data_IF_648739593110
#
_entry.id   IF_648739593110
#
_cell.length_a   1.000
_cell.length_b   1.000
_cell.length_c   1.000
_cell.angle_alpha   90.00
_cell.angle_beta   90.00
_cell.angle_gamma   90.00
#
_symmetry.space_group_name_H-M   'P 1'
#
loop_
_entity.id
_entity.type
_entity.pdbx_description
1 polymer ?
#
# COMPACT_ATOMS: atom_id res chain seq x y z
N UNK A 1 -8.04 0.01 -23.91
CA UNK A 1 -6.36 0.34 -23.27
C UNK A 1 -6.78 -0.61 -22.48
N UNK A 2 -5.24 -0.63 -22.64
CA UNK A 2 -4.83 -2.09 -21.14
C UNK A 2 -4.64 -0.87 -20.08
N UNK A 3 -5.42 -1.46 -18.46
CA UNK A 3 -5.32 -0.61 -17.38
C UNK A 3 -3.71 -0.39 -17.07
N UNK A 4 -3.43 0.51 -16.46
CA UNK A 4 -2.57 0.75 -15.63
C UNK A 4 -2.08 0.35 -14.52
N UNK A 5 -2.82 -0.76 -13.92
CA UNK A 5 -2.72 -1.55 -12.79
C UNK A 5 -2.33 -2.87 -13.34
N UNK A 6 -2.72 -3.12 -14.62
CA UNK A 6 -1.71 -4.65 -15.03
C UNK A 6 -0.29 -4.23 -15.36
N UNK A 7 0.45 -2.97 -15.47
CA UNK A 7 1.77 -2.95 -15.71
C UNK A 7 2.69 -2.95 -14.20
N UNK A 8 1.76 -2.67 -13.07
CA UNK A 8 2.38 -2.56 -11.95
C UNK A 8 3.16 -3.71 -11.51
N UNK A 9 4.11 -3.71 -11.15
CA UNK A 9 5.02 -4.61 -10.63
C UNK A 9 5.64 -4.66 -8.97
N UNK A 10 4.96 -5.62 -7.94
CA UNK A 10 4.96 -5.35 -6.80
C UNK A 10 6.43 -6.45 -6.63
N UNK A 11 7.25 -5.89 -6.14
CA UNK A 11 8.18 -6.87 -5.96
C UNK A 11 8.50 -7.22 -4.40
N UNK A 12 8.21 -8.23 -3.54
CA UNK A 12 7.96 -8.42 -2.36
C UNK A 12 9.28 -9.23 -1.77
N UNK A 13 9.56 -8.93 -0.19
CA UNK A 13 10.69 -9.96 0.26
C UNK A 13 10.71 -11.37 -0.26
N UNK A 14 11.62 -12.12 -0.13
CA UNK A 14 12.14 -13.66 -0.76
C UNK A 14 11.02 -14.11 0.90
N UNK A 15 10.00 -15.12 -0.53
CA UNK A 15 9.44 -16.05 0.18
C UNK A 15 7.48 -15.46 0.68
N UNK A 16 7.71 -14.54 0.83
CA UNK A 16 6.29 -13.84 0.29
C UNK A 16 5.31 -14.23 -0.85
N UNK A 17 4.18 -14.05 -0.98
CA UNK A 17 3.49 -14.04 -2.41
C UNK A 17 2.31 -12.96 -2.40
N UNK A 18 2.23 -12.57 -3.60
CA UNK A 18 0.78 -11.64 -3.92
C UNK A 18 -0.07 -12.81 -4.78
N UNK A 19 -0.66 -12.77 -3.78
CA UNK A 19 -1.91 -13.67 -4.16
C UNK A 19 -3.53 -12.79 -4.92
N UNK A 20 -4.11 -12.63 -6.50
CA UNK A 20 -4.44 -12.20 -6.81
C UNK A 20 -6.45 -12.17 -5.98
N UNK A 21 -6.64 -11.20 -6.29
CA UNK A 21 -8.12 -11.15 -5.80
C UNK A 21 -9.09 -10.94 -6.68
N UNK A 22 -8.78 -9.82 -7.61
CA UNK A 22 -9.33 -9.49 -8.75
C UNK A 22 -7.93 -8.83 -9.61
N UNK A 23 -8.77 -7.72 -10.69
CA UNK A 23 -8.13 -6.72 -11.55
C UNK A 23 -7.26 -5.78 -11.02
N UNK A 24 -7.55 -5.30 -9.43
CA UNK A 24 -7.13 -4.41 -9.05
C UNK A 24 -6.52 -4.57 -8.00
N UNK A 25 -6.69 -5.96 -6.98
CA UNK A 25 -6.93 -6.10 -5.39
C UNK A 25 -5.68 -7.24 -5.49
N UNK A 26 -4.86 -7.43 -4.74
CA UNK A 26 -3.83 -8.55 -3.99
C UNK A 26 -4.30 -8.44 -2.84
N UNK A 27 -3.64 -9.94 -2.12
CA UNK A 27 -3.70 -10.42 -1.23
C UNK A 27 -2.08 -10.14 -0.96
N UNK A 28 -1.39 -9.78 -0.28
CA UNK A 28 0.12 -9.83 0.08
C UNK A 28 0.32 -11.09 1.51
N UNK A 29 1.22 -12.37 0.88
CA UNK A 29 0.96 -13.42 2.24
C UNK A 29 2.40 -13.46 2.25
N UNK A 30 2.70 -13.58 3.83
CA UNK A 30 3.76 -13.41 4.30
C UNK A 30 4.32 -15.13 4.51
N UNK A 31 5.24 -15.72 4.75
CA UNK A 31 6.04 -16.91 4.55
C UNK A 31 5.91 -17.83 5.70
N UNK A 32 5.45 -17.00 6.66
CA UNK A 32 5.66 -17.43 8.08
C UNK A 32 3.84 -17.27 8.58
N UNK A 33 3.26 -17.91 9.27
CA UNK A 33 1.65 -17.74 9.80
C UNK A 33 2.05 -16.18 11.00
N UNK A 34 1.36 -15.22 10.95
CA UNK A 34 1.44 -14.25 12.03
C UNK A 34 0.34 -13.92 11.94
N UNK A 35 -0.22 -12.83 13.02
CA UNK A 35 -1.31 -12.12 12.84
C UNK A 35 -1.42 -10.93 11.58
N UNK A 36 -0.17 -10.95 10.94
CA UNK A 36 -0.22 -9.77 9.93
C UNK A 36 -1.47 -10.20 9.02
N UNK A 37 -1.99 -8.85 8.72
CA UNK A 37 -2.55 -8.89 7.22
C UNK A 37 -2.01 -8.13 6.52
N UNK A 38 -2.13 -8.27 4.88
CA UNK A 38 -1.99 -7.28 4.22
C UNK A 38 -2.36 -7.35 2.71
N UNK A 39 -2.65 -6.22 2.33
CA UNK A 39 -3.20 -6.43 0.71
C UNK A 39 -2.49 -5.31 0.31
N UNK A 40 -3.06 -5.42 -1.10
CA UNK A 40 -2.58 -4.15 -2.13
C UNK A 40 -3.87 -3.77 -3.20
N UNK A 41 -3.98 -2.42 -3.42
CA UNK A 41 -5.06 -2.30 -4.28
C UNK A 41 -4.52 -1.01 -5.24
N UNK A 42 -4.28 -1.33 -6.34
CA UNK A 42 -4.39 -0.29 -7.96
C UNK A 42 -5.55 0.35 -7.87
N UNK A 43 -5.25 1.84 -8.50
CA UNK A 43 -6.07 2.41 -8.92
C UNK A 43 -5.93 2.88 -10.12
N UNK A 44 -6.62 2.88 -10.99
CA UNK A 44 -6.75 3.46 -12.70
C UNK A 44 -7.88 4.83 -12.54
N UNK A 45 -7.88 5.32 -11.67
CA UNK A 45 -8.77 6.64 -12.14
C UNK A 45 -8.37 7.67 -11.48
N UNK A 46 -8.94 8.65 -12.37
CA UNK A 46 -9.02 10.27 -12.16
C UNK A 46 -9.32 10.49 -10.77
N UNK A 47 -9.76 10.04 -9.73
CA UNK A 47 -10.15 10.75 -8.78
C UNK A 47 -9.40 11.90 -8.18
N UNK A 48 -9.98 12.69 -7.67
CA UNK A 48 -9.34 13.81 -6.48
C UNK A 48 -8.81 13.54 -5.22
N UNK A 49 -7.40 13.37 -4.94
CA UNK A 49 -6.41 12.93 -4.58
C UNK A 49 -7.34 12.55 -2.73
N UNK A 50 -8.04 13.83 -2.41
CA UNK A 50 -8.96 14.07 -0.77
C UNK A 50 -9.86 12.72 -1.02
N UNK A 51 -10.64 12.58 -1.89
CA UNK A 51 -11.41 10.72 -1.98
C UNK A 51 -10.95 9.71 -2.15
N UNK A 52 -9.96 9.72 -2.83
CA UNK A 52 -8.93 8.91 -2.73
C UNK A 52 -8.21 8.11 -1.60
N UNK A 53 -7.93 9.69 -0.82
CA UNK A 53 -7.47 8.76 0.75
C UNK A 53 -8.53 8.16 1.53
N UNK A 54 -9.82 9.14 1.96
CA UNK A 54 -11.20 8.03 2.74
C UNK A 54 -11.41 7.02 1.75
N UNK A 55 -11.47 6.82 0.70
CA UNK A 55 -11.56 5.87 0.23
C UNK A 55 -10.56 4.74 0.31
N UNK A 56 -9.39 4.83 -0.06
CA UNK A 56 -8.39 4.05 0.44
C UNK A 56 -8.54 3.69 2.37
N UNK A 57 -8.35 4.44 2.63
CA UNK A 57 -8.66 3.72 4.34
C UNK A 57 -9.86 2.83 4.80
N UNK A 58 -11.17 3.41 4.24
CA UNK A 58 -12.24 2.71 3.97
C UNK A 58 -12.46 1.15 3.58
N UNK A 59 -11.58 0.92 2.55
CA UNK A 59 -11.14 -0.22 1.97
C UNK A 59 -10.48 -1.16 2.61
N UNK A 60 -9.22 -0.57 3.30
CA UNK A 60 -8.21 -1.15 3.88
C UNK A 60 -8.65 -1.72 5.33
N UNK A 61 -9.75 -0.48 6.11
CA UNK A 61 -10.33 -1.35 7.30
C UNK A 61 -11.25 -2.61 6.93
N UNK A 62 -11.76 -2.51 5.61
CA UNK A 62 -12.93 -3.31 5.35
C UNK A 62 -12.36 -4.73 5.08
N UNK A 63 -11.54 -4.48 4.00
CA UNK A 63 -10.49 -6.20 3.91
C UNK A 63 -9.40 -6.59 5.10
N UNK A 64 -9.37 -5.49 5.91
CA UNK A 64 -8.03 -6.13 7.07
C UNK A 64 -9.47 -6.51 7.76
N UNK A 65 -10.64 -6.35 7.97
CA UNK A 65 -11.28 -6.37 9.01
C UNK A 65 -11.34 -5.43 10.44
N UNK A 66 -10.55 -4.18 9.82
CA UNK A 66 -10.54 -3.56 11.17
C UNK A 66 -12.06 -2.78 11.46
N UNK A 67 -12.40 -2.42 12.91
CA UNK A 67 -13.09 -1.44 13.19
C UNK A 67 -12.89 -0.07 12.46
N UNK A 68 -13.43 0.06 11.49
CA UNK A 68 -13.21 1.44 11.29
C UNK A 68 -13.85 2.83 11.76
N UNK A 69 -14.43 3.76 12.40
CA UNK A 69 -15.08 4.68 12.88
C UNK A 69 -15.75 5.00 14.04
N UNK A 70 -15.58 3.35 14.32
CA UNK A 70 -16.35 2.89 15.57
C UNK A 70 -15.84 2.38 16.56
N UNK A 71 -14.43 2.45 16.79
CA UNK A 71 -13.20 2.14 17.93
C UNK A 71 -12.87 3.06 18.24
N UNK A 72 -13.34 3.34 19.70
CA UNK A 72 -13.29 4.16 21.23
C UNK A 72 -11.61 4.68 21.15
N UNK A 73 -10.77 3.03 21.23
CA UNK A 73 -9.60 3.74 21.57
C UNK A 73 -8.60 3.85 20.24
N UNK A 74 -9.26 4.26 18.95
CA UNK A 74 -8.95 4.40 17.83
C UNK A 74 -8.26 5.76 17.84
N UNK A 75 -6.73 5.78 18.06
CA UNK A 75 -6.12 7.06 16.97
C UNK A 75 -4.83 6.73 16.23
N UNK A 76 -5.35 8.19 15.71
CA UNK A 76 -4.67 8.34 14.26
C UNK A 76 -3.38 9.27 14.31
N UNK A 77 -2.78 8.61 13.30
CA UNK A 77 -1.13 9.62 12.87
C UNK A 77 -1.19 9.41 11.66
N UNK A 78 -0.73 10.47 11.00
CA UNK A 78 0.05 10.60 9.73
C UNK A 78 1.42 11.01 9.53
N UNK A 79 2.32 9.58 8.97
CA UNK A 79 3.44 9.67 9.06
C UNK A 79 3.94 9.49 7.99
N UNK A 80 5.74 9.25 7.11
CA UNK A 80 5.96 8.84 5.97
C UNK A 80 6.66 7.78 6.58
N UNK A 81 7.24 6.80 5.53
CA UNK A 81 7.03 5.60 6.00
C UNK A 81 9.13 5.40 5.58
N UNK A 82 9.24 5.74 6.91
CA UNK A 82 10.99 5.81 7.08
C UNK A 82 11.77 6.85 6.63
N UNK A 83 12.94 7.02 7.33
CA UNK A 83 14.01 7.93 7.16
C UNK A 83 14.12 8.06 5.83
N UNK A 84 14.16 7.46 4.84
CA UNK A 84 14.41 6.81 3.63
C UNK A 84 14.36 8.20 2.82
N UNK A 85 15.12 9.01 2.78
CA UNK A 85 15.21 10.49 1.59
C UNK A 85 14.18 10.04 0.68
N UNK A 86 13.59 10.89 0.12
CA UNK A 86 12.81 10.27 -1.10
C UNK A 86 13.55 10.88 -2.30
N UNK A 87 14.58 9.79 -2.93
CA UNK A 87 15.57 10.07 -3.79
C UNK A 87 14.75 11.04 -5.00
N UNK A 88 15.51 11.88 -5.47
CA UNK A 88 14.83 12.93 -6.67
C UNK A 88 15.17 12.15 -8.26
N UNK A 89 14.97 10.65 -7.81
CA UNK A 89 15.04 9.61 -8.98
C UNK A 89 13.51 9.71 -9.26
N UNK A 90 13.54 9.89 -10.80
CA UNK A 90 12.26 9.60 -11.24
C UNK A 90 11.17 8.99 -11.49
N UNK A 91 11.24 7.40 -10.35
CA UNK A 91 10.40 6.74 -10.49
C UNK A 91 9.46 6.86 -9.36
N UNK A 92 8.24 5.94 -8.95
CA UNK A 92 7.08 6.25 -8.01
C UNK A 92 7.30 6.84 -6.93
N UNK A 93 7.17 7.35 -6.28
CA UNK A 93 6.35 8.19 -4.74
C UNK A 93 5.49 7.81 -3.88
N UNK A 94 6.18 7.00 -3.18
CA UNK A 94 5.28 6.46 -1.42
C UNK A 94 5.10 8.19 -1.01
N UNK A 95 3.68 8.26 -0.98
CA UNK A 95 3.40 9.85 -0.51
C UNK A 95 3.76 9.43 1.09
N UNK A 96 2.81 9.14 1.39
CA UNK A 96 2.54 8.96 2.65
C UNK A 96 1.93 8.15 3.41
N UNK A 97 1.94 7.73 4.71
CA UNK A 97 1.21 6.62 5.33
C UNK A 97 0.18 7.21 6.47
N UNK A 98 -1.17 6.75 6.73
CA UNK A 98 -2.05 6.92 7.49
C UNK A 98 -2.03 5.70 8.80
N UNK A 99 -1.39 5.64 9.98
CA UNK A 99 -1.65 4.46 11.05
C UNK A 99 -2.49 4.86 12.43
N UNK A 100 -3.26 4.12 11.92
CA UNK A 100 -4.11 4.16 13.14
C UNK A 100 -3.88 2.45 14.23
N UNK A 101 -4.28 2.84 15.88
CA UNK A 101 -4.00 1.85 16.54
C UNK A 101 -5.06 1.74 17.32
N UNK A 102 -5.47 0.51 18.31
CA UNK A 102 -6.72 -0.01 18.91
C UNK A 102 -6.42 -1.03 19.38
N UNK A 103 -6.42 -1.04 20.97
CA UNK A 103 -6.58 -2.54 21.35
C UNK A 103 -5.93 -3.28 21.79
N UNK A 104 -4.23 -2.50 21.09
CA UNK A 104 -2.90 -3.47 20.81
C UNK A 104 -3.01 -3.92 19.66
N UNK A 105 -3.66 -3.70 18.89
CA UNK A 105 -3.50 -3.51 17.25
C UNK A 105 -3.16 -2.68 16.73
N UNK A 106 -2.95 -2.44 15.27
CA UNK A 106 -1.57 -1.67 14.51
C UNK A 106 -2.61 -1.75 13.04
N UNK A 107 -3.15 -0.36 12.52
CA UNK A 107 -3.16 -0.70 11.24
C UNK A 107 -2.62 0.48 10.25
N UNK A 108 -1.99 0.45 9.24
CA UNK A 108 -1.06 1.36 8.21
C UNK A 108 -1.86 1.32 6.92
N UNK A 109 -2.05 2.23 6.40
CA UNK A 109 -2.44 2.74 4.97
C UNK A 109 -1.73 3.86 4.27
N UNK A 110 -0.59 3.20 3.74
CA UNK A 110 -0.10 3.94 2.64
C UNK A 110 -0.03 3.90 1.36
N UNK A 111 -0.10 5.42 0.71
CA UNK A 111 -0.65 5.29 -0.40
C UNK A 111 0.87 5.75 -1.49
N UNK A 112 1.03 5.40 -2.55
CA UNK A 112 1.77 5.53 -3.20
C UNK A 112 0.73 6.32 -4.66
N UNK A 113 1.75 7.33 -5.85
CA UNK A 113 1.49 7.63 -6.46
C UNK A 113 2.29 7.38 -7.79
N UNK A 114 2.22 7.95 -9.28
CA UNK A 114 2.64 7.93 -9.91
C UNK A 114 3.30 9.39 -9.77
N UNK A 115 4.62 9.68 -10.03
CA UNK A 115 5.52 11.04 -10.15
C UNK A 115 5.22 11.85 -11.70
N UNK A 116 4.75 11.19 -12.88
CA UNK A 116 5.02 11.82 -13.94
C UNK A 116 3.12 12.44 -13.75
N UNK A 117 3.24 13.59 -15.14
CA UNK A 117 2.36 14.45 -14.70
C UNK A 117 1.31 13.89 -15.67
N UNK A 118 1.77 12.93 -16.29
CA UNK A 118 0.50 11.96 -17.30
C UNK A 118 -0.41 11.23 -16.46
N UNK A 119 -1.45 12.04 -15.79
CA UNK A 119 -2.15 12.06 -15.31
C UNK A 119 -3.46 10.14 -15.77
N UNK A 120 -3.38 10.53 -17.10
CA UNK A 120 -4.01 9.10 -17.42
C UNK A 120 -3.79 7.71 -17.46
N UNK A 121 -1.83 7.85 -17.17
CA UNK A 121 -1.07 6.63 -17.49
C UNK A 121 -0.69 6.80 -15.63
N UNK A 122 -1.16 7.22 -14.98
CA UNK A 122 -0.68 6.85 -13.34
C UNK A 122 -1.31 5.32 -13.01
N UNK A 123 -0.88 4.88 -12.62
CA UNK A 123 -1.13 3.64 -11.24
C UNK A 123 -0.97 3.74 -9.92
N UNK A 124 -1.58 5.19 -9.93
CA UNK A 124 -1.88 5.04 -8.24
C UNK A 124 -2.28 3.61 -7.19
N UNK A 125 -2.21 3.88 -5.75
CA UNK A 125 -3.06 2.76 -5.07
C UNK A 125 -2.24 3.36 -4.01
N UNK A 126 -2.83 2.04 -3.23
CA UNK A 126 -2.17 1.89 -1.61
C UNK A 126 -2.37 0.50 -1.05
N UNK A 127 -1.90 0.64 -0.11
CA UNK A 127 -1.22 -0.66 0.53
C UNK A 127 -1.58 -0.54 2.31
N UNK A 128 -1.77 -1.56 2.65
CA UNK A 128 -2.72 -1.68 3.48
C UNK A 128 -2.29 -2.73 4.80
N UNK A 129 -2.17 -2.45 5.97
CA UNK A 129 -1.07 -3.66 6.86
C UNK A 129 -2.09 -3.55 7.85
N UNK A 130 -2.54 -4.25 8.67
CA UNK A 130 -2.96 -4.89 9.88
C UNK A 130 -2.38 -6.18 10.72
N UNK A 131 -1.99 -5.60 11.84
CA UNK A 131 -0.44 -6.44 12.56
C UNK A 131 -1.04 -6.42 14.57
N UNK A 132 -0.98 -7.55 15.46
CA UNK A 132 -1.34 -7.28 16.47
C UNK A 132 0.15 -6.46 17.02
N UNK A 133 0.37 -5.80 18.02
CA UNK A 133 1.65 -5.05 18.67
C UNK A 133 2.44 -6.20 19.61
N UNK A 134 1.38 -6.80 19.58
CA UNK A 134 1.64 -8.11 20.89
C UNK A 134 2.03 -10.05 20.25
N UNK A 135 2.22 -9.80 18.86
CA UNK A 135 3.23 -10.37 17.95
C UNK A 135 4.15 -10.24 17.70
N UNK A 136 5.28 -10.55 17.86
CA UNK A 136 7.15 -10.29 17.73
C UNK A 136 6.96 -10.64 16.29
N UNK A 137 6.40 -11.48 15.60
CA UNK A 137 6.43 -11.93 14.17
C UNK A 137 6.08 -11.56 12.86
N UNK A 138 4.87 -10.82 13.36
CA UNK A 138 4.28 -10.22 12.74
C UNK A 138 5.07 -8.53 12.21
N UNK A 139 5.30 -8.24 13.90
CA UNK A 139 6.05 -7.02 13.75
C UNK A 139 7.17 -6.58 13.04
N UNK A 140 7.88 -8.03 13.33
CA UNK A 140 9.00 -8.04 12.06
C UNK A 140 8.97 -8.06 10.57
N UNK A 141 8.05 -9.21 10.46
CA UNK A 141 7.30 -9.08 8.63
C UNK A 141 6.74 -7.91 8.18
N UNK A 142 6.17 -7.28 9.11
CA UNK A 142 5.68 -6.00 8.63
C UNK A 142 7.08 -4.44 8.12
N UNK A 143 7.60 -4.79 8.98
CA UNK A 143 9.40 -3.93 8.98
C UNK A 143 9.72 -4.54 7.47
N UNK A 144 9.68 -6.14 7.73
CA UNK A 144 10.48 -6.66 6.27
C UNK A 144 9.49 -6.20 4.86
N UNK A 145 7.97 -6.29 5.16
CA UNK A 145 7.55 -5.95 3.77
C UNK A 145 7.28 -3.84 3.44
N UNK A 146 7.59 -3.39 4.37
CA UNK A 146 7.71 -1.98 4.55
C UNK A 146 9.02 -1.68 3.68
N UNK A 147 10.35 -2.46 4.12
CA UNK A 147 11.67 -1.59 3.50
C UNK A 147 11.38 -2.12 1.84
N UNK A 148 10.80 -3.47 1.96
CA UNK A 148 10.51 -3.50 0.59
C UNK A 148 9.64 -3.16 -0.15
N UNK A 149 8.52 -2.51 0.19
CA UNK A 149 7.97 -1.59 -0.58
C UNK A 149 8.62 -0.19 -0.74
N UNK A 150 9.20 0.32 0.13
CA UNK A 150 9.76 1.71 -0.21
C UNK A 150 11.37 1.59 -1.29
N UNK A 151 11.32 0.34 -1.79
CA UNK A 151 12.75 0.88 -2.33
C UNK A 151 12.10 -0.30 -4.01
N UNK A 152 11.02 -0.78 -4.15
CA UNK A 152 10.65 -1.64 -5.06
C UNK A 152 9.27 -1.10 -5.92
N UNK A 153 8.58 -0.18 -5.39
CA UNK A 153 7.55 0.15 -6.20
C UNK A 153 8.02 1.10 -7.03
N UNK A 154 7.62 0.05 -8.23
CA UNK A 154 8.53 0.83 -9.94
C UNK A 154 7.09 0.38 -10.59
N UNK A 155 6.49 1.90 -10.92
CA UNK A 155 5.30 1.87 -12.12
C UNK A 155 6.41 1.94 -13.07
N UNK A 156 6.77 1.05 -14.32
CA UNK A 156 7.52 0.95 -15.40
C UNK A 156 6.89 2.24 -16.18
N UNK A 157 7.37 3.28 -16.65
CA UNK A 157 6.39 3.70 -17.78
C UNK A 157 5.82 3.28 -18.98
N UNK A 158 5.20 3.34 -19.51
CA UNK A 158 4.30 2.68 -20.75
C UNK A 158 5.63 2.73 -21.20
N UNK A 159 5.82 1.79 -22.69
CA UNK A 159 6.26 2.28 -23.69
C UNK A 159 6.42 2.90 -24.45
N UNK A 160 7.16 3.94 -24.65
CA UNK A 160 6.64 4.78 -25.37
C UNK A 160 5.61 4.90 -26.87
N UNK A 161 4.27 5.14 -26.92
CA UNK A 161 4.44 5.05 -28.50
C UNK A 161 4.67 5.28 -29.10
N UNK A 162 5.00 3.71 -30.14
CA UNK A 162 5.70 3.29 -31.28
C UNK A 162 4.86 5.09 -32.44
N UNK A 163 6.13 5.88 -32.50
CA UNK A 163 5.58 6.66 -33.49
C UNK A 163 5.35 6.27 -35.21
#
# INVERSE_FOLDING_TARGET
MASPCNNTEFKLPDGWKLQRLNSYQWQIVAPQVSSLRAWVSCNDGTEDYQNFLGHAEQQNAEHLHWPYGDDPGRRTVMSKLSDGSLGSTGDSVLIFCKNAYASGESLSVCTWADPYPRRELRADGYVGFRWSDGDPLAVSQRRALEDSINRTFLVHPFPALEQ
#
